data_IF_592519297353
#
_entry.id   IF_592519297353
#
_cell.length_a   1.000
_cell.length_b   1.000
_cell.length_c   1.000
_cell.angle_alpha   90.00
_cell.angle_beta   90.00
_cell.angle_gamma   90.00
#
_symmetry.space_group_name_H-M   'P 1'
#
loop_
_entity.id
_entity.type
_entity.pdbx_description
1 polymer ?
#
# COMPACT_ATOMS: atom_id res chain seq x y z
N UNK A 1 36.56 -27.45 12.80
CA UNK A 1 34.70 -27.13 13.15
C UNK A 1 35.03 -25.72 14.00
N UNK A 2 34.19 -24.82 13.41
CA UNK A 2 33.20 -24.80 12.48
C UNK A 2 32.82 -23.68 11.76
N UNK A 3 32.47 -23.88 10.24
CA UNK A 3 32.21 -22.36 9.31
C UNK A 3 30.85 -22.49 9.75
N UNK A 4 30.05 -21.87 10.10
CA UNK A 4 28.48 -21.80 10.42
C UNK A 4 28.11 -21.12 8.82
N UNK A 5 27.61 -21.57 7.84
CA UNK A 5 26.59 -20.78 6.53
C UNK A 5 25.51 -20.75 7.98
N UNK A 6 25.21 -19.42 7.26
CA UNK A 6 24.02 -19.00 8.03
C UNK A 6 23.56 -18.90 6.25
N UNK A 7 22.08 -20.01 5.83
CA UNK A 7 21.72 -19.91 4.62
C UNK A 7 20.23 -19.33 4.66
N UNK A 8 20.30 -18.18 3.36
CA UNK A 8 19.39 -17.77 2.86
C UNK A 8 17.82 -17.96 3.68
N UNK A 9 17.45 -16.62 3.94
CA UNK A 9 16.75 -16.06 4.15
C UNK A 9 15.74 -15.68 2.94
N UNK A 10 14.51 -16.08 2.76
CA UNK A 10 13.63 -16.22 1.70
C UNK A 10 13.85 -14.75 0.79
N UNK A 11 13.38 -15.11 -0.04
CA UNK A 11 13.05 -14.22 -1.31
C UNK A 11 11.43 -13.90 -1.66
N UNK A 12 11.74 -12.73 -0.41
CA UNK A 12 10.49 -12.08 -0.32
C UNK A 12 10.28 -11.70 -1.77
N UNK A 13 9.63 -10.98 -2.12
CA UNK A 13 9.18 -10.59 -3.42
C UNK A 13 8.88 -8.83 -3.23
N UNK A 14 10.20 -8.22 -3.86
CA UNK A 14 10.23 -6.78 -3.31
C UNK A 14 9.05 -6.67 -4.37
N UNK A 15 7.57 -5.95 -3.45
CA UNK A 15 6.78 -4.83 -3.76
C UNK A 15 7.68 -3.93 -3.93
N UNK A 16 7.72 -3.26 -4.96
CA UNK A 16 8.00 -1.69 -5.50
C UNK A 16 7.16 -0.68 -4.66
N UNK A 17 7.45 -1.04 -3.25
CA UNK A 17 6.78 0.57 -2.42
C UNK A 17 7.50 1.43 -2.85
N UNK A 18 6.65 2.49 -3.63
CA UNK A 18 6.99 3.86 -4.37
C UNK A 18 6.47 4.31 -3.22
N UNK A 19 7.79 4.97 -1.75
CA UNK A 19 7.77 5.66 -1.12
C UNK A 19 8.01 7.51 -2.02
N UNK A 20 7.18 8.23 -1.51
CA UNK A 20 7.57 8.99 -1.26
C UNK A 20 8.63 9.73 -0.25
N UNK A 21 9.64 10.48 -0.56
CA UNK A 21 10.98 10.62 0.74
C UNK A 21 11.23 12.13 0.79
N UNK A 22 10.66 12.72 1.72
CA UNK A 22 10.84 13.98 2.06
C UNK A 22 12.25 14.37 3.19
N UNK A 23 13.09 15.40 2.41
CA UNK A 23 13.89 15.72 3.25
C UNK A 23 14.26 16.93 3.52
N UNK A 24 13.97 17.40 5.14
CA UNK A 24 14.32 19.06 5.60
C UNK A 24 15.91 18.71 6.38
N UNK A 25 16.44 19.45 5.95
CA UNK A 25 17.81 20.02 6.63
C UNK A 25 17.89 21.39 7.62
N UNK A 26 18.12 21.42 8.43
CA UNK A 26 18.58 22.63 8.83
C UNK A 26 19.69 22.49 9.72
N UNK A 27 20.42 23.81 10.03
CA UNK A 27 21.97 23.92 10.43
C UNK A 27 22.31 22.62 11.56
N UNK A 28 21.12 22.37 12.51
CA UNK A 28 21.44 21.30 13.36
C UNK A 28 21.04 20.09 13.31
N UNK A 29 20.22 19.66 12.71
CA UNK A 29 19.70 18.36 12.20
C UNK A 29 19.02 18.31 11.19
N UNK A 30 18.59 16.68 10.60
CA UNK A 30 18.45 16.40 9.61
C UNK A 30 16.86 15.79 9.75
N UNK A 31 16.13 15.81 9.28
CA UNK A 31 14.42 14.84 9.20
C UNK A 31 14.27 14.35 7.76
N UNK A 32 14.26 13.31 7.98
CA UNK A 32 13.36 12.17 6.73
C UNK A 32 12.45 11.16 6.91
N UNK A 33 11.44 11.94 6.28
CA UNK A 33 10.24 11.27 6.06
C UNK A 33 9.84 9.90 4.79
N UNK A 34 9.52 8.95 5.28
CA UNK A 34 9.03 8.10 4.43
C UNK A 34 7.64 7.88 4.43
N UNK A 35 6.72 8.54 3.24
CA UNK A 35 5.42 8.73 3.00
C UNK A 35 5.14 7.25 2.19
N UNK A 36 4.55 6.64 2.22
CA UNK A 36 4.15 5.25 1.27
C UNK A 36 3.20 6.35 0.55
N UNK A 37 3.66 6.31 -1.31
CA UNK A 37 2.61 6.98 -2.04
C UNK A 37 1.21 5.69 -1.82
N UNK A 38 0.32 6.35 -0.97
CA UNK A 38 -1.46 5.87 -0.96
C UNK A 38 -1.20 5.86 -2.63
N UNK A 39 -1.81 4.98 -2.67
CA UNK A 39 -2.52 5.21 -4.63
C UNK A 39 -3.44 5.90 -4.64
N UNK A 40 -3.63 6.57 -6.14
CA UNK A 40 -4.44 7.70 -6.60
C UNK A 40 -5.74 7.60 -5.94
N UNK A 41 -6.06 8.86 -5.09
CA UNK A 41 -7.52 9.06 -4.77
C UNK A 41 -8.71 8.85 -5.57
N UNK A 42 -8.53 9.30 -6.50
CA UNK A 42 -9.54 9.91 -8.13
C UNK A 42 -9.64 8.30 -8.10
N UNK A 43 -9.00 7.07 -8.65
CA UNK A 43 -9.32 5.92 -8.51
C UNK A 43 -10.28 5.12 -7.79
N UNK A 44 -9.65 5.36 -6.38
CA UNK A 44 -10.28 4.77 -5.59
C UNK A 44 -11.80 4.98 -5.73
N UNK A 45 -12.31 6.62 -5.66
CA UNK A 45 -13.70 7.09 -5.82
C UNK A 45 -14.39 6.58 -7.27
N UNK A 46 -13.35 6.61 -8.19
CA UNK A 46 -14.29 6.04 -9.49
C UNK A 46 -14.17 4.15 -9.09
N UNK A 47 -13.44 3.84 -8.48
CA UNK A 47 -14.06 2.55 -7.99
C UNK A 47 -15.29 2.22 -6.90
N UNK A 48 -15.50 3.36 -6.14
CA UNK A 48 -16.60 3.13 -5.48
C UNK A 48 -18.03 3.43 -5.89
N UNK A 49 -17.70 4.56 -7.01
CA UNK A 49 -19.08 5.08 -7.74
C UNK A 49 -19.36 3.78 -8.47
N UNK A 50 -18.84 3.34 -9.13
CA UNK A 50 -18.99 2.14 -10.18
C UNK A 50 -19.76 0.58 -9.22
N UNK A 51 -19.03 0.54 -8.10
CA UNK A 51 -19.73 -0.22 -6.93
C UNK A 51 -20.50 -0.01 -6.94
N UNK A 52 -21.20 1.36 -6.54
CA UNK A 52 -22.69 1.84 -6.11
C UNK A 52 -24.22 1.63 -7.09
N UNK A 53 -23.30 2.21 -7.81
CA UNK A 53 -24.42 1.49 -8.88
C UNK A 53 -24.73 -0.04 -9.37
N UNK A 54 -24.15 -0.39 -9.61
CA UNK A 54 -23.91 -1.72 -9.36
C UNK A 54 -25.32 -2.47 -8.93
N UNK A 55 -26.66 -2.77 -8.89
CA UNK A 55 -27.57 -2.52 -8.70
C UNK A 55 -27.86 -4.47 -8.44
N UNK A 56 -26.77 -5.50 -9.30
CA UNK A 56 -27.35 -6.74 -9.27
C UNK A 56 -25.93 -7.28 -8.03
N UNK A 57 -25.81 -6.64 -7.30
CA UNK A 57 -25.07 -7.23 -6.04
C UNK A 57 -25.94 -6.61 -4.57
N UNK A 58 -25.87 -7.38 -3.51
CA UNK A 58 -26.52 -6.81 -2.57
C UNK A 58 -25.70 -5.88 -1.55
N UNK A 59 -26.17 -5.81 -0.72
CA UNK A 59 -25.42 -4.33 0.31
C UNK A 59 -24.27 -5.61 1.04
N UNK A 60 -24.10 -6.88 1.40
CA UNK A 60 -23.26 -7.44 2.09
C UNK A 60 -22.18 -7.70 1.07
N UNK A 61 -22.39 -8.21 -0.63
CA UNK A 61 -21.36 -8.32 -1.42
C UNK A 61 -20.70 -6.95 -1.59
N UNK A 62 -21.73 -6.15 -2.13
CA UNK A 62 -20.98 -4.67 -2.06
C UNK A 62 -19.98 -4.15 -0.76
N UNK A 63 -20.42 -4.55 0.54
CA UNK A 63 -19.13 -4.10 1.82
C UNK A 63 -17.95 -4.82 1.39
N UNK A 64 -17.91 -6.20 1.10
CA UNK A 64 -17.08 -7.55 0.80
C UNK A 64 -15.81 -6.84 -0.01
N UNK A 65 -16.61 -6.18 -0.89
CA UNK A 65 -15.60 -5.49 -2.46
C UNK A 65 -14.95 -4.12 -1.98
N UNK A 66 -16.10 -3.09 -1.03
CA UNK A 66 -15.32 -2.28 -0.04
C UNK A 66 -14.60 -2.58 0.33
N UNK A 67 -13.91 -3.49 0.99
CA UNK A 67 -13.04 -3.93 1.64
C UNK A 67 -11.67 -4.16 1.26
N UNK A 68 -12.16 -5.16 0.11
CA UNK A 68 -10.80 -5.62 -0.83
C UNK A 68 -10.75 -4.32 -1.50
N UNK A 69 -11.28 -2.98 -1.91
CA UNK A 69 -10.58 -1.63 -2.46
C UNK A 69 -10.16 -1.21 -1.67
N UNK A 70 -10.27 -0.89 -0.08
CA UNK A 70 -9.59 -0.51 0.50
C UNK A 70 -8.44 -0.86 0.82
N UNK A 71 -8.25 -2.37 0.78
CA UNK A 71 -7.10 -3.05 1.24
C UNK A 71 -6.04 -2.86 0.10
N UNK A 72 -6.57 -2.67 -1.50
CA UNK A 72 -5.57 -2.34 -2.14
C UNK A 72 -4.93 -1.69 -2.40
N UNK A 73 -6.19 -0.38 -2.04
CA UNK A 73 -5.84 1.50 -2.11
C UNK A 73 -4.60 1.56 -1.07
N UNK A 74 -4.85 1.09 0.06
CA UNK A 74 -3.39 0.54 1.49
C UNK A 74 -2.27 0.49 1.10
N UNK A 75 -2.44 -0.68 0.00
CA UNK A 75 -1.07 -1.45 0.00
C UNK A 75 -0.27 -2.04 1.02
#
# INVERSE_FOLDING_TARGET
>A
MDKKEEKDISSESKKDIHTNVYKLVTEDAEFVMNIRKIKNPGELLEKFYLLREDQTLTSAEKNELVKKIMIDYMG
#
